data_IF_808931141034
#
_entry.id   IF_808931141034
#
_cell.length_a   1.000
_cell.length_b   1.000
_cell.length_c   1.000
_cell.angle_alpha   90.00
_cell.angle_beta   90.00
_cell.angle_gamma   90.00
#
_symmetry.space_group_name_H-M   'P 1'
#
loop_
_entity.id
_entity.type
_entity.pdbx_description
1 polymer ?
#
# COMPACT_ATOMS: atom_id res chain seq x y z
N UNK A 1 -8.28 15.02 -18.74
CA UNK A 1 -7.89 14.63 -18.10
C UNK A 1 -7.63 12.92 -18.04
N UNK A 2 -6.43 12.56 -18.84
CA UNK A 2 -6.56 11.16 -18.66
C UNK A 2 -6.76 10.29 -17.73
N UNK A 3 -7.75 9.51 -17.17
CA UNK A 3 -7.88 8.62 -16.29
C UNK A 3 -6.70 7.81 -16.17
N UNK A 4 -5.65 8.09 -15.65
CA UNK A 4 -4.20 7.19 -15.23
C UNK A 4 -5.04 6.61 -14.18
N UNK A 5 -5.06 5.21 -14.66
CA UNK A 5 -5.52 4.20 -13.16
C UNK A 5 -3.92 4.00 -12.00
N UNK A 6 -4.24 4.78 -10.81
CA UNK A 6 -3.07 4.84 -10.20
C UNK A 6 -3.25 3.59 -9.63
N UNK A 7 -2.00 2.76 -9.59
CA UNK A 7 -1.75 1.77 -8.99
C UNK A 7 -2.03 1.10 -7.86
N UNK A 8 -2.14 -0.03 -7.82
CA UNK A 8 -2.64 -0.63 -6.62
C UNK A 8 -1.93 -0.90 -5.60
N UNK A 9 -0.18 -0.89 -6.09
CA UNK A 9 1.14 -0.33 -4.89
C UNK A 9 1.35 0.24 -4.40
N UNK A 10 0.90 1.58 -5.10
CA UNK A 10 0.26 2.95 -4.58
C UNK A 10 -0.58 3.49 -3.50
N UNK A 11 -1.93 2.55 -3.84
CA UNK A 11 -3.10 2.96 -3.20
C UNK A 11 -2.63 2.07 -1.92
N UNK A 12 -2.32 0.90 -1.97
CA UNK A 12 -2.08 0.20 -0.55
C UNK A 12 -1.18 0.90 -0.04
N UNK A 13 -0.19 1.36 -0.41
CA UNK A 13 1.33 1.71 0.32
C UNK A 13 0.94 3.15 0.95
N UNK A 14 -0.12 4.06 0.48
CA UNK A 14 -0.70 5.32 0.80
C UNK A 14 -1.78 4.70 2.24
N UNK A 15 -2.30 3.57 1.99
CA UNK A 15 -3.91 3.17 2.37
C UNK A 15 -2.44 2.80 3.91
N UNK A 16 -2.23 1.51 3.88
CA UNK A 16 -1.25 1.00 5.14
C UNK A 16 -0.40 2.29 6.11
N UNK A 17 0.06 3.07 5.16
CA UNK A 17 0.67 4.61 5.68
C UNK A 17 -0.37 5.36 7.02
N UNK A 18 -1.71 5.64 6.44
CA UNK A 18 -2.77 6.00 6.86
C UNK A 18 -3.45 5.29 8.40
N UNK A 19 -3.82 3.71 7.80
CA UNK A 19 -4.35 3.21 8.06
C UNK A 19 -3.78 2.10 8.96
N UNK A 20 -3.87 2.44 10.53
CA UNK A 20 -2.90 1.28 11.55
C UNK A 20 -3.85 -0.06 11.34
N UNK A 21 -5.04 -0.67 11.37
CA UNK A 21 -5.77 -1.50 11.52
C UNK A 21 -5.30 -2.38 10.09
N UNK A 22 -5.30 -1.58 8.69
CA UNK A 22 -4.96 -2.18 7.37
C UNK A 22 -3.26 -2.39 7.04
N UNK A 23 -2.23 -1.59 7.96
CA UNK A 23 -1.32 -1.88 8.18
C UNK A 23 -0.75 -3.39 8.83
N UNK A 24 -1.99 -3.56 9.94
CA UNK A 24 -1.17 -4.59 10.95
C UNK A 24 -1.48 -5.51 10.24
N UNK A 25 -2.62 -5.72 9.59
CA UNK A 25 -3.49 -7.25 8.58
C UNK A 25 -2.65 -7.10 7.49
N UNK A 26 -1.65 -6.24 6.80
CA UNK A 26 -0.61 -6.18 5.97
C UNK A 26 0.73 -7.14 6.62
N UNK A 27 0.65 -6.70 7.27
CA UNK A 27 1.57 -7.39 8.17
C UNK A 27 1.84 -8.69 9.03
N UNK A 28 0.39 -8.88 9.56
CA UNK A 28 0.56 -10.16 10.00
C UNK A 28 -0.16 -11.62 8.86
N UNK A 29 -0.83 -11.16 7.58
CA UNK A 29 -0.98 -11.61 6.27
C UNK A 29 -1.04 -11.28 5.24
N UNK A 30 0.27 -10.65 4.90
CA UNK A 30 0.61 -10.06 4.01
C UNK A 30 -0.57 -11.08 2.49
N UNK A 31 0.22 -12.38 2.07
CA UNK A 31 -0.55 -13.43 1.32
C UNK A 31 -1.84 -12.99 0.94
N UNK A 32 -2.89 -13.16 2.00
CA UNK A 32 -3.90 -12.95 2.15
C UNK A 32 -4.56 -11.29 1.83
N UNK A 33 -4.05 -10.61 2.30
CA UNK A 33 -4.51 -8.97 2.29
C UNK A 33 -4.08 -8.42 0.73
N UNK A 34 -3.42 -9.34 0.04
CA UNK A 34 -2.72 -8.65 -1.37
C UNK A 34 -3.91 -9.32 -2.70
N UNK A 35 -4.55 -10.35 -2.19
CA UNK A 35 -5.84 -11.10 -3.13
C UNK A 35 -6.28 -9.94 -3.86
N UNK A 36 -6.55 -10.30 -5.10
CA UNK A 36 -7.25 -9.23 -6.27
C UNK A 36 -6.73 -8.11 -6.33
N UNK A 37 -5.30 -7.81 -5.57
CA UNK A 37 -4.56 -6.51 -6.23
C UNK A 37 -3.81 -6.66 -7.36
N UNK A 38 -3.81 -6.14 -8.57
CA UNK A 38 -3.34 -5.81 -9.27
C UNK A 38 -1.68 -5.10 -9.48
N UNK A 39 -1.18 -6.29 -9.18
CA UNK A 39 0.91 -5.84 -8.59
C UNK A 39 1.36 -6.69 -9.65
N UNK A 40 2.86 -5.85 -9.54
CA UNK A 40 3.90 -6.89 -10.56
C UNK A 40 4.48 -8.00 -9.62
N UNK A 41 5.36 -8.97 -9.82
CA UNK A 41 5.96 -9.55 -9.19
C UNK A 41 7.10 -9.18 -8.37
N UNK A 42 7.84 -7.96 -8.64
CA UNK A 42 8.59 -6.93 -8.01
C UNK A 42 7.51 -6.05 -6.86
N UNK A 43 6.37 -5.49 -7.10
CA UNK A 43 5.84 -4.58 -6.09
C UNK A 43 4.80 -5.74 -5.56
N UNK A 44 4.67 -7.25 -5.51
CA UNK A 44 4.06 -7.64 -4.70
C UNK A 44 5.47 -8.88 -3.55
N UNK A 45 6.68 -8.76 -4.32
CA UNK A 45 7.82 -9.12 -2.74
C UNK A 45 8.23 -8.12 -2.44
N UNK A 46 8.08 -6.52 -2.58
CA UNK A 46 7.79 -5.17 -1.78
C UNK A 46 7.55 -5.32 -0.78
N UNK A 47 6.05 -5.75 -1.09
CA UNK A 47 5.12 -5.50 0.04
C UNK A 47 5.11 -7.05 1.12
N UNK A 48 5.63 -7.83 0.44
CA UNK A 48 5.66 -9.02 1.29
C UNK A 48 6.85 -8.56 2.81
N UNK A 49 7.95 -8.08 1.96
CA UNK A 49 9.40 -7.88 2.70
C UNK A 49 9.12 -6.63 3.88
N UNK A 50 7.46 -5.95 3.57
CA UNK A 50 7.15 -4.95 4.30
C UNK A 50 7.11 -5.14 6.31
N UNK A 51 7.97 -4.28 7.20
CA UNK A 51 7.65 -4.47 8.54
C UNK A 51 7.35 -3.41 9.10
N UNK A 52 7.20 -3.40 10.39
CA UNK A 52 7.00 -2.43 11.31
C UNK A 52 7.66 -1.27 11.20
N UNK A 53 8.88 -1.23 11.00
CA UNK A 53 10.14 -0.44 10.65
C UNK A 53 10.07 -0.07 9.72
N UNK A 54 9.82 -0.24 8.64
CA UNK A 54 9.57 -0.18 7.18
C UNK A 54 8.42 1.07 7.15
N UNK A 55 7.28 1.39 8.13
CA UNK A 55 6.47 2.47 8.41
C UNK A 55 6.85 3.22 9.70
N UNK A 56 7.98 3.47 9.92
CA UNK A 56 8.49 4.75 11.07
C UNK A 56 9.05 5.73 10.70
N UNK A 57 9.41 6.26 9.43
CA UNK A 57 9.25 7.62 8.59
C UNK A 57 9.07 7.13 7.18
N UNK A 58 8.40 8.11 6.30
CA UNK A 58 8.52 8.20 4.69
C UNK A 58 9.84 7.74 3.99
N UNK A 59 11.21 8.13 4.49
CA UNK A 59 12.33 7.71 4.46
C UNK A 59 12.19 6.24 4.31
N UNK A 60 11.81 5.58 5.32
CA UNK A 60 12.09 4.00 5.36
C UNK A 60 11.35 3.13 4.81
N UNK A 61 9.86 3.81 4.24
CA UNK A 61 8.71 3.50 3.17
C UNK A 61 8.97 3.53 1.87
N UNK A 62 10.23 4.47 1.62
CA UNK A 62 10.98 4.83 0.38
C UNK A 62 11.81 3.87 0.31
N UNK A 63 12.74 2.91 1.28
CA UNK A 63 14.26 2.41 1.56
C UNK A 63 13.21 1.07 0.99
N UNK A 64 11.72 1.15 1.53
CA UNK A 64 11.46 -0.34 1.39
C UNK A 64 10.64 -1.05 0.60
N UNK A 65 9.92 0.03 0.02
CA UNK A 65 9.21 -0.17 -1.13
C UNK A 65 10.00 -0.11 -2.53
N UNK A 66 11.25 1.19 -2.82
CA UNK A 66 11.96 1.39 -3.86
C UNK A 66 10.93 2.79 -4.17
N UNK A 67 10.16 2.56 -3.63
CA UNK A 67 9.43 4.07 -4.22
C UNK A 67 10.46 5.91 -4.10
N UNK A 68 10.24 6.67 -4.75
CA UNK A 68 10.68 8.03 -4.36
C UNK A 68 10.23 8.87 -3.51
N UNK A 69 10.27 9.63 -2.81
CA UNK A 69 9.43 10.40 -1.86
C UNK A 69 8.25 11.19 -2.35
N UNK A 70 8.27 11.49 -3.95
CA UNK A 70 7.18 12.03 -4.22
C UNK A 70 6.22 11.19 -4.56
N UNK A 71 6.38 9.76 -4.86
CA UNK A 71 5.16 8.60 -5.14
C UNK A 71 4.87 8.21 -4.09
N UNK A 72 5.71 8.37 -3.10
CA UNK A 72 4.61 8.20 -1.59
C UNK A 72 4.15 9.02 -1.27
N UNK A 73 4.50 10.78 -1.25
CA UNK A 73 3.73 11.63 -0.75
C UNK A 73 2.37 11.32 -2.12
N UNK A 74 2.58 11.56 -2.76
CA UNK A 74 1.43 11.13 -4.05
C UNK A 74 0.56 9.87 -3.76
N UNK A 75 0.96 8.65 -3.24
CA UNK A 75 0.19 7.72 -2.54
C UNK A 75 -0.95 8.22 -1.66
N UNK A 76 0.21 8.43 -0.35
CA UNK A 76 -0.45 9.11 0.60
C UNK A 76 -1.28 9.88 0.54
N UNK A 77 -1.57 10.96 -0.18
CA UNK A 77 -2.29 11.92 -0.63
C UNK A 77 -3.84 11.33 -1.49
N UNK A 78 -3.48 10.33 -2.43
CA UNK A 78 -4.11 9.93 -3.44
C UNK A 78 -5.71 9.61 -2.68
N UNK A 79 -6.93 10.35 -3.41
CA UNK A 79 -7.92 10.19 -2.45
C UNK A 79 -8.48 8.94 -2.63
N UNK A 80 -8.14 7.43 -3.03
CA UNK A 80 -8.20 6.02 -3.12
C UNK A 80 -7.36 5.38 -2.31
N UNK A 81 -6.35 6.20 -1.88
CA UNK A 81 -5.83 5.53 -0.48
C UNK A 81 -6.63 6.05 0.91
N UNK A 82 -7.29 6.95 0.94
CA UNK A 82 -8.30 7.46 1.98
C UNK A 82 -9.66 6.37 1.99
N UNK A 83 -10.23 6.01 0.84
CA UNK A 83 -11.24 5.73 0.63
C UNK A 83 -11.58 3.60 0.95
N UNK A 84 -10.38 2.63 1.35
CA UNK A 84 -10.46 1.85 1.25
C UNK A 84 -9.71 0.95 2.12
N UNK A 85 -10.49 0.18 2.78
CA UNK A 85 -9.71 -0.88 3.68
C UNK A 85 -9.78 -2.28 2.91
N UNK A 86 -8.34 -2.39 3.67
CA UNK A 86 -7.91 -3.66 3.01
C UNK A 86 -8.65 -4.93 3.64
N UNK A 87 -9.11 -6.05 3.13
CA UNK A 87 -9.90 -7.56 3.49
C UNK A 87 -11.85 -6.58 3.73
N UNK A 88 -11.72 -5.77 3.65
CA UNK A 88 -13.34 -5.37 3.85
C UNK A 88 -13.91 -6.13 2.33
N UNK A 89 -14.34 -7.48 2.13
CA UNK A 89 -14.95 -8.04 1.17
C UNK A 89 -16.71 -7.21 1.80
N UNK A 90 -16.89 -5.97 1.22
CA UNK A 90 -18.78 -5.90 1.24
C UNK A 90 -19.25 -7.06 0.84
N UNK A 91 -19.21 -8.07 1.07
CA UNK A 91 -19.78 -9.24 0.31
C UNK A 91 -21.65 -8.40 -0.08
N UNK A 92 -21.72 -7.54 -0.85
CA UNK A 92 -23.37 -7.63 -0.92
C UNK A 92 -24.09 -9.11 -1.41
#
# INVERSE_FOLDING_TARGET
>A
MSNVRVRDFLILIGHTWMCLDCRSKLLENPEATLIGHKLSEFEREKLLALTDSSYRTMMDLEAATGLTADEVSLAIDHPRSRLRHLGTRVRG
#
